data_IF_460854232184
#
_entry.id   IF_460854232184
#
_cell.length_a   1.000
_cell.length_b   1.000
_cell.length_c   1.000
_cell.angle_alpha   90.00
_cell.angle_beta   90.00
_cell.angle_gamma   90.00
#
_symmetry.space_group_name_H-M   'P 1'
#
loop_
_entity.id
_entity.type
_entity.pdbx_description
1 polymer ?
#
# COMPACT_ATOMS: atom_id res chain seq x y z
N UNK A 1 -4.95 -18.08 -1.03
CA UNK A 1 -3.78 -17.30 -2.00
C UNK A 1 -3.38 -15.81 -1.58
N UNK A 2 -2.02 -15.53 -1.06
CA UNK A 2 -1.61 -14.24 -0.81
C UNK A 2 -1.28 -13.47 -1.96
N UNK A 3 -1.10 -12.56 -1.71
CA UNK A 3 -0.94 -11.69 -2.79
C UNK A 3 0.07 -10.65 -1.85
N UNK A 4 1.35 -10.04 -3.12
CA UNK A 4 2.19 -8.70 -2.83
C UNK A 4 1.89 -7.97 -3.78
N UNK A 5 1.48 -7.04 -3.61
CA UNK A 5 1.68 -5.74 -4.36
C UNK A 5 3.32 -5.14 -4.68
N UNK A 6 3.65 -5.46 -5.34
CA UNK A 6 5.27 -5.05 -5.75
C UNK A 6 4.93 -3.02 -5.73
N UNK A 7 6.48 -2.70 -5.42
CA UNK A 7 6.41 -1.41 -5.92
C UNK A 7 6.75 -1.22 -7.53
N UNK A 8 6.43 -0.04 -7.58
CA UNK A 8 6.43 0.77 -9.28
C UNK A 8 8.21 0.42 -9.90
N UNK A 9 7.99 0.06 -10.98
CA UNK A 9 9.79 -0.10 -11.38
C UNK A 9 9.99 1.24 -11.86
N UNK A 10 8.85 2.08 -11.87
CA UNK A 10 8.75 3.44 -12.01
C UNK A 10 9.04 4.37 -11.01
N UNK A 11 9.49 3.65 -9.71
CA UNK A 11 9.46 4.21 -7.96
C UNK A 11 10.67 4.96 -8.17
N UNK A 12 10.87 6.23 -7.96
CA UNK A 12 12.26 7.09 -8.08
C UNK A 12 13.44 6.20 -6.58
N UNK A 13 12.95 5.60 -5.75
CA UNK A 13 13.16 5.07 -4.29
C UNK A 13 13.52 3.72 -4.57
N UNK A 14 14.76 3.31 -3.92
CA UNK A 14 15.08 1.77 -4.05
C UNK A 14 14.97 1.11 -2.28
N UNK A 15 14.33 2.36 -1.35
CA UNK A 15 14.54 1.83 -0.05
C UNK A 15 13.00 2.36 0.20
N UNK A 16 12.92 2.35 1.37
CA UNK A 16 11.47 2.42 2.10
C UNK A 16 11.24 3.52 2.10
N UNK A 17 10.53 4.98 2.31
CA UNK A 17 10.90 6.11 2.93
C UNK A 17 9.33 6.78 3.70
N UNK A 18 9.44 6.58 5.27
CA UNK A 18 8.43 7.38 6.03
C UNK A 18 7.82 8.49 5.46
N UNK A 19 6.85 8.93 5.00
CA UNK A 19 6.17 10.15 4.58
C UNK A 19 6.85 11.20 5.69
N UNK A 20 7.44 12.72 5.43
CA UNK A 20 7.79 13.01 6.52
C UNK A 20 6.71 14.05 7.01
N UNK A 21 5.66 14.50 6.35
CA UNK A 21 4.46 15.07 6.66
C UNK A 21 3.41 14.59 7.81
N UNK A 22 3.25 14.78 8.93
CA UNK A 22 2.32 14.24 9.43
C UNK A 22 1.19 14.91 9.02
N UNK A 23 -0.02 14.44 8.70
CA UNK A 23 -1.29 14.44 8.52
C UNK A 23 -1.56 14.14 6.74
N UNK A 24 -0.35 14.48 5.89
CA UNK A 24 -0.61 14.29 4.88
C UNK A 24 -1.36 12.29 4.56
N UNK A 25 -2.01 12.22 3.33
CA UNK A 25 -2.47 11.56 3.11
C UNK A 25 -2.04 9.82 3.06
N UNK A 26 -0.54 10.42 2.07
CA UNK A 26 0.51 9.37 2.24
C UNK A 26 0.24 8.95 3.54
N UNK A 27 1.04 9.72 5.00
CA UNK A 27 1.46 9.31 6.19
C UNK A 27 0.52 8.36 6.77
N UNK A 28 -1.00 9.22 7.08
CA UNK A 28 -1.98 8.48 7.78
C UNK A 28 -2.76 7.38 6.92
N UNK A 29 -2.10 6.80 5.73
CA UNK A 29 -1.82 5.40 5.49
C UNK A 29 -1.02 5.00 6.14
N UNK A 30 0.35 4.67 5.83
CA UNK A 30 1.85 4.13 6.43
C UNK A 30 1.46 4.26 7.71
N UNK A 31 0.73 5.10 8.83
CA UNK A 31 0.51 4.63 9.86
C UNK A 31 -0.41 3.80 10.82
N UNK A 32 -1.33 3.70 9.67
CA UNK A 32 -2.27 2.96 9.95
C UNK A 32 -1.88 1.50 9.97
N UNK A 33 -1.25 1.35 8.39
CA UNK A 33 -0.88 0.07 8.60
C UNK A 33 0.43 -0.70 9.38
N UNK A 34 1.59 0.27 8.94
CA UNK A 34 2.43 0.12 9.82
C UNK A 34 1.84 -0.19 11.47
N UNK A 35 0.99 0.40 12.41
CA UNK A 35 0.58 -0.22 13.61
C UNK A 35 -0.53 -1.07 13.55
N UNK A 36 -1.07 -1.44 12.23
CA UNK A 36 -2.00 -2.20 12.48
C UNK A 36 -1.79 -3.50 11.12
N UNK A 37 -0.74 -4.23 11.35
CA UNK A 37 -0.13 -5.06 9.93
C UNK A 37 -1.69 -6.34 10.30
N UNK A 38 -1.95 -6.65 9.05
CA UNK A 38 -3.33 -8.15 9.16
C UNK A 38 -4.14 -7.18 9.73
N UNK A 39 -4.47 -6.01 10.33
CA UNK A 39 -5.87 -6.23 10.80
C UNK A 39 -6.74 -5.62 9.94
N UNK A 40 -6.39 -4.93 8.34
CA UNK A 40 -7.88 -4.07 7.60
C UNK A 40 -7.73 -4.94 6.57
N UNK A 41 -8.37 -5.32 5.94
CA UNK A 41 -9.12 -5.64 4.40
C UNK A 41 -8.80 -4.34 3.28
N UNK A 42 -8.46 -4.66 2.19
CA UNK A 42 -8.51 -3.17 1.03
C UNK A 42 -9.61 -2.49 1.62
N UNK A 43 -10.63 -2.91 1.82
CA UNK A 43 -11.89 -1.94 1.80
C UNK A 43 -11.96 -1.29 3.36
N UNK A 44 -12.38 -2.27 4.30
CA UNK A 44 -11.69 -1.58 5.49
C UNK A 44 -10.79 -0.26 5.66
N UNK A 45 -9.85 -1.22 5.18
CA UNK A 45 -8.74 0.36 4.95
C UNK A 45 -8.72 0.96 4.60
N UNK A 46 -9.28 1.49 3.26
CA UNK A 46 -9.82 2.69 2.86
C UNK A 46 -11.32 3.26 3.56
N UNK A 47 -11.95 2.68 4.22
CA UNK A 47 -12.99 2.85 4.69
C UNK A 47 -12.47 3.76 6.04
N UNK A 48 -11.67 3.24 6.85
CA UNK A 48 -10.77 3.25 8.17
C UNK A 48 -9.86 4.92 7.78
N UNK A 49 -9.47 5.05 6.54
CA UNK A 49 -8.78 6.20 5.96
C UNK A 49 -9.81 7.24 5.99
N UNK A 50 -10.70 7.15 4.88
CA UNK A 50 -11.63 8.06 4.45
C UNK A 50 -12.78 8.40 4.98
N UNK A 51 -13.16 7.38 5.53
CA UNK A 51 -14.63 7.51 6.19
C UNK A 51 -14.68 8.01 7.87
N UNK A 52 -13.83 7.35 8.35
CA UNK A 52 -13.35 7.94 9.77
C UNK A 52 -11.71 8.78 10.05
N UNK A 53 -11.12 8.19 9.92
CA UNK A 53 -10.18 9.24 9.65
C UNK A 53 -9.91 10.57 9.22
N UNK A 54 -10.57 10.79 7.97
CA UNK A 54 -11.23 12.37 7.36
C UNK A 54 -12.36 12.75 7.49
N UNK A 55 -12.94 11.90 7.74
CA UNK A 55 -14.29 12.39 7.80
C UNK A 55 -15.39 12.44 6.54
N UNK A 56 -15.49 11.98 5.57
CA UNK A 56 -15.75 11.89 3.98
C UNK A 56 -16.48 10.07 4.31
N UNK A 57 -17.59 10.08 4.77
CA UNK A 57 -18.76 9.19 4.74
C UNK A 57 -19.12 9.03 3.32
N UNK A 58 -19.26 9.49 2.41
CA UNK A 58 -19.60 10.08 1.21
C UNK A 58 -18.84 9.57 -0.34
N UNK A 59 -17.86 9.13 0.58
CA UNK A 59 -16.72 9.15 -0.61
C UNK A 59 -16.96 7.30 -0.70
N UNK A 60 -16.93 6.90 -2.38
CA UNK A 60 -16.80 5.66 -3.04
C UNK A 60 -15.59 5.02 -2.40
N UNK A 61 -15.61 4.53 -1.86
CA UNK A 61 -14.13 3.76 -1.44
C UNK A 61 -14.13 2.45 -2.47
N UNK A 62 -15.22 2.34 -2.79
CA UNK A 62 -14.98 0.62 -3.48
C UNK A 62 -14.34 0.96 -5.06
N UNK A 63 -13.94 2.25 -5.55
CA UNK A 63 -13.09 2.22 -6.62
C UNK A 63 -11.75 2.69 -6.02
N UNK A 64 -11.30 2.52 -4.85
CA UNK A 64 -9.75 2.42 -4.60
C UNK A 64 -9.20 1.30 -4.48
N UNK A 65 -8.22 1.46 -4.91
CA UNK A 65 -7.62 -0.10 -5.11
C UNK A 65 -5.71 0.11 -4.12
N UNK A 66 -5.44 -1.01 -3.72
CA UNK A 66 -4.19 -0.85 -3.24
C UNK A 66 -2.88 -0.43 -4.07
N UNK A 67 -3.23 -1.21 -5.58
CA UNK A 67 -2.34 -1.16 -6.34
C UNK A 67 -2.02 0.51 -6.83
N UNK A 68 -3.01 1.53 -6.82
CA UNK A 68 -2.79 3.03 -6.77
C UNK A 68 -2.41 3.64 -5.76
N UNK A 69 -2.10 3.22 -4.44
CA UNK A 69 -1.24 3.88 -3.33
C UNK A 69 0.08 4.47 -3.65
N UNK A 70 -0.23 5.58 -3.29
CA UNK A 70 0.65 6.64 -3.22
C UNK A 70 2.62 5.37 -2.42
N UNK A 71 2.04 5.14 -1.46
CA UNK A 71 3.03 4.09 -0.73
C UNK A 71 3.87 3.24 -1.85
N UNK A 72 3.17 2.56 -2.70
CA UNK A 72 3.98 1.38 -3.31
C UNK A 72 4.27 2.61 -4.69
N UNK A 73 4.08 3.53 -5.22
CA UNK A 73 4.37 3.96 -6.48
C UNK A 73 5.29 4.89 -6.29
N UNK A 74 5.58 5.66 -4.83
CA UNK A 74 6.83 6.55 -4.45
C UNK A 74 7.44 6.41 -3.20
N UNK A 75 6.95 6.29 -2.56
CA UNK A 75 7.73 5.59 -1.38
C UNK A 75 8.47 4.40 -1.00
N UNK A 76 8.70 3.54 -1.95
CA UNK A 76 9.10 2.17 -1.84
C UNK A 76 8.38 1.02 -0.66
N UNK A 77 6.97 1.30 -0.59
CA UNK A 77 6.48 0.45 0.55
C UNK A 77 6.00 -0.72 -0.40
N UNK A 78 6.15 -2.03 -0.72
CA UNK A 78 5.31 -3.30 -0.98
C UNK A 78 4.02 -3.10 0.00
N UNK A 79 3.34 -3.86 -0.82
CA UNK A 79 1.67 -4.14 0.38
C UNK A 79 1.82 -5.63 0.23
N UNK A 80 1.38 -6.82 1.36
CA UNK A 80 0.90 -7.74 1.54
C UNK A 80 -0.01 -7.92 1.48
N UNK A 81 -0.58 -8.93 0.89
CA UNK A 81 -2.46 -9.06 1.36
C UNK A 81 -1.85 -10.74 1.77
N UNK A 82 -2.35 -11.07 2.43
CA UNK A 82 -2.43 -12.85 3.07
C UNK A 82 -3.47 -13.34 2.55
N UNK A 83 -3.82 -14.41 2.92
CA UNK A 83 -4.91 -15.62 2.62
C UNK A 83 -6.35 -15.06 3.33
N UNK A 84 -6.07 -14.17 4.35
CA UNK A 84 -7.51 -13.40 4.81
C UNK A 84 -7.59 -12.24 4.37
N UNK A 85 -6.70 -11.86 2.99
CA UNK A 85 -7.82 -10.63 2.44
C UNK A 85 -7.15 -9.60 3.61
N UNK A 86 -6.26 -9.80 4.64
CA UNK A 86 -5.72 -8.77 5.03
C UNK A 86 -4.44 -8.56 4.79
N UNK A 87 -4.36 -6.61 5.25
CA UNK A 87 -3.18 -6.21 4.26
C UNK A 87 -2.41 -5.63 5.94
N UNK A 88 -0.88 -5.63 4.95
CA UNK A 88 0.35 -5.08 5.41
C UNK A 88 0.85 -4.36 4.30
N UNK A 89 2.18 -3.74 5.11
CA UNK A 89 2.82 -2.71 4.69
C UNK A 89 3.95 -3.61 4.89
N UNK A 90 5.34 -3.50 3.85
CA UNK A 90 6.33 -3.97 3.86
C UNK A 90 7.70 -3.20 3.61
N UNK A 91 8.48 -2.99 4.05
CA UNK A 91 9.91 -2.32 3.42
C UNK A 91 10.01 -3.43 2.19
N UNK A 92 10.74 -2.59 1.03
CA UNK A 92 10.89 -3.19 -0.33
C UNK A 92 12.19 -3.32 -0.26
N UNK A 93 13.08 -3.11 0.88
CA UNK A 93 14.72 -3.68 1.53
C UNK A 93 14.73 -4.53 2.19
N UNK A 94 13.56 -4.83 3.09
CA UNK A 94 13.40 -5.55 3.67
C UNK A 94 13.57 -7.46 3.65
N UNK A 95 14.19 -8.29 4.03
CA UNK A 95 13.94 -9.49 3.60
C UNK A 95 12.95 -10.33 3.58
N UNK A 96 12.28 -9.89 4.23
CA UNK A 96 10.89 -9.99 4.47
C UNK A 96 10.01 -9.98 2.88
N UNK A 97 10.55 -8.73 2.44
CA UNK A 97 9.80 -8.47 1.00
C UNK A 97 10.38 -9.51 -0.28
N UNK A 98 11.75 -9.67 0.44
CA UNK A 98 12.76 -10.09 -1.00
C UNK A 98 12.05 -12.06 -0.78
N UNK A 99 11.52 -12.50 0.46
CA UNK A 99 11.43 -13.44 0.38
C UNK A 99 9.50 -14.02 0.05
N UNK A 100 8.76 -13.12 -0.27
CA UNK A 100 7.37 -12.84 -0.35
C UNK A 100 7.83 -12.89 -2.08
N UNK A 101 8.68 -12.15 -2.51
CA UNK A 101 8.94 -11.73 -3.96
C UNK A 101 9.31 -13.29 -5.00
N UNK A 102 10.46 -14.15 -3.89
CA UNK A 102 11.22 -15.79 -4.34
C UNK A 102 9.32 -16.36 -4.48
N UNK A 103 8.86 -16.19 -3.22
CA UNK A 103 7.69 -17.04 -2.91
C UNK A 103 6.62 -17.38 -4.57
N UNK A 104 6.65 -18.44 -5.02
CA UNK A 104 5.99 -19.01 -5.74
C UNK A 104 4.55 -19.08 -5.82
N UNK A 105 3.97 -19.57 -4.36
CA UNK A 105 2.82 -19.28 -3.94
C UNK A 105 2.53 -17.75 -3.74
N UNK A 106 2.40 -16.86 -3.62
CA UNK A 106 2.26 -15.31 -3.47
C UNK A 106 2.46 -15.00 -4.90
N UNK A 107 1.28 -14.57 -5.10
CA UNK A 107 0.70 -13.29 -6.62
C UNK A 107 1.04 -12.39 -6.47
N UNK A 108 2.50 -11.84 -7.16
CA UNK A 108 2.54 -10.63 -7.42
C UNK A 108 1.65 -10.00 -8.06
N UNK A 109 1.65 -8.54 -8.06
CA UNK A 109 1.06 -7.40 -8.52
C UNK A 109 1.61 -6.23 -8.70
N UNK A 110 2.34 -5.78 -9.75
CA UNK A 110 2.83 -4.42 -9.76
C UNK A 110 1.92 -3.38 -9.62
N UNK A 111 2.48 -2.59 -8.83
CA UNK A 111 1.87 -0.94 -8.62
C UNK A 111 1.48 -0.76 -9.77
N UNK A 112 0.43 0.20 -10.05
CA UNK A 112 0.60 0.84 -11.45
C UNK A 112 1.26 1.61 -11.70
N UNK A 113 1.71 1.79 -12.98
CA UNK A 113 2.62 2.84 -13.35
C UNK A 113 2.06 4.64 -12.88
N UNK A 114 3.13 5.10 -12.99
CA UNK A 114 2.78 6.47 -13.00
C UNK A 114 2.02 7.04 -14.37
N UNK A 115 1.36 7.38 -14.74
CA UNK A 115 0.56 8.22 -15.88
C UNK A 115 1.30 9.33 -15.74
N UNK A 116 2.25 10.01 -16.19
CA UNK A 116 2.83 11.45 -16.42
C UNK A 116 1.31 11.72 -17.04
N UNK A 117 0.97 12.60 -15.62
CA UNK A 117 -0.23 13.79 -16.09
C UNK A 117 1.10 14.94 -17.47
N UNK A 118 0.53 14.78 -18.72
CA UNK A 118 1.27 15.52 -19.26
C UNK A 118 0.12 16.63 -19.36
N UNK A 119 0.49 17.85 -19.21
CA UNK A 119 0.10 18.90 -18.38
C UNK A 119 -0.46 19.80 -20.27
#
# INVERSE_FOLDING_TARGET
MEQLITISEDSPTTTSIIPENDGTLPYLKYEILISNPYCYTELEFFKEVHHVKRNKPHLKIDSYRLRRMHLPKRFGWGVHINEQKKIAIIPCESAQYQKLLEDESVKKLGAYRNQKREN
#
